data_IF_103148452934
#
_entry.id   IF_103148452934
#
_cell.length_a   1.000
_cell.length_b   1.000
_cell.length_c   1.000
_cell.angle_alpha   90.00
_cell.angle_beta   90.00
_cell.angle_gamma   90.00
#
_symmetry.space_group_name_H-M   'P 1'
#
loop_
_entity.id
_entity.type
_entity.pdbx_description
1 polymer ?
#
# COMPACT_ATOMS: atom_id res chain seq x y z
N UNK A 1 20.01 1.45 -8.12
CA UNK A 1 18.92 2.12 -7.94
C UNK A 1 18.11 2.27 -9.07
N UNK A 2 16.67 1.40 -8.89
CA UNK A 2 15.72 1.11 -9.73
C UNK A 2 14.43 2.63 -9.56
N UNK A 3 13.97 2.88 -11.01
CA UNK A 3 13.06 3.60 -11.34
C UNK A 3 11.65 3.10 -11.52
N UNK A 4 11.06 2.89 -11.08
CA UNK A 4 9.34 2.44 -11.54
C UNK A 4 8.32 3.65 -11.08
N UNK A 5 7.22 3.08 -11.47
CA UNK A 5 5.88 3.91 -11.44
C UNK A 5 4.82 4.20 -10.79
N UNK A 6 4.30 4.47 -10.12
CA UNK A 6 2.94 4.06 -9.37
C UNK A 6 1.75 3.90 -10.60
N UNK A 7 0.86 2.95 -10.66
CA UNK A 7 -0.25 3.06 -11.96
C UNK A 7 -1.45 3.89 -11.21
N UNK A 8 -1.21 4.64 -9.96
CA UNK A 8 -2.13 5.67 -9.56
C UNK A 8 -2.49 7.18 -10.98
N UNK A 9 -1.64 7.10 -11.41
CA UNK A 9 -2.04 8.59 -12.03
C UNK A 9 -2.54 7.34 -13.75
N UNK A 10 -2.29 6.54 -13.65
CA UNK A 10 -3.30 5.41 -14.61
C UNK A 10 -4.68 4.93 -14.30
N UNK A 11 -5.22 5.12 -13.23
CA UNK A 11 -6.13 4.94 -12.44
C UNK A 11 -7.27 4.76 -13.08
N UNK A 12 -7.90 6.00 -13.76
CA UNK A 12 -9.46 6.03 -14.68
C UNK A 12 -9.06 4.77 -16.09
N UNK A 13 -8.26 4.08 -15.77
CA UNK A 13 -8.22 2.75 -17.03
C UNK A 13 -7.93 1.90 -16.89
N UNK A 14 -8.31 0.61 -17.00
CA UNK A 14 -8.16 -0.63 -17.13
C UNK A 14 -6.37 -0.43 -17.23
N UNK A 15 -5.44 -0.89 -16.42
CA UNK A 15 -3.88 -1.33 -16.20
C UNK A 15 -3.90 -1.97 -17.87
N UNK A 16 -4.26 -2.94 -18.20
CA UNK A 16 -4.12 -3.74 -19.19
C UNK A 16 -3.58 -3.25 -20.36
N UNK A 17 -4.88 -2.27 -20.68
CA UNK A 17 -4.84 -1.26 -22.21
C UNK A 17 -3.71 -0.36 -22.38
N UNK A 18 -2.67 0.05 -21.28
CA UNK A 18 -1.88 0.38 -20.84
C UNK A 18 -0.26 0.35 -20.56
N UNK A 19 0.12 -1.02 -20.60
CA UNK A 19 0.84 -1.95 -21.15
C UNK A 19 1.33 -1.70 -22.09
N UNK A 20 1.41 -1.41 -23.56
CA UNK A 20 2.19 -0.97 -24.44
C UNK A 20 2.52 0.39 -24.24
N UNK A 21 2.04 1.43 -23.09
CA UNK A 21 2.38 2.51 -23.53
C UNK A 21 3.86 2.55 -22.59
N UNK A 22 3.30 1.81 -21.43
CA UNK A 22 4.80 1.59 -20.43
C UNK A 22 5.54 1.11 -20.78
N UNK A 23 5.53 0.46 -21.57
CA UNK A 23 6.78 -0.45 -22.87
C UNK A 23 7.68 0.63 -23.59
N UNK A 24 6.65 1.27 -24.14
CA UNK A 24 7.25 2.17 -24.50
C UNK A 24 7.60 3.88 -24.19
N UNK A 25 7.39 3.98 -23.19
CA UNK A 25 8.20 4.44 -22.14
C UNK A 25 9.20 3.99 -21.54
N UNK A 26 9.75 2.70 -21.52
CA UNK A 26 10.67 2.21 -21.34
C UNK A 26 10.47 1.84 -19.64
N UNK A 27 9.69 1.52 -19.31
CA UNK A 27 9.15 1.32 -17.82
C UNK A 27 9.13 0.07 -17.45
N UNK A 28 10.05 -0.52 -16.44
CA UNK A 28 10.21 -1.82 -16.41
C UNK A 28 10.05 -2.29 -14.80
N UNK A 29 9.74 -1.57 -14.02
CA UNK A 29 9.21 -2.02 -12.77
C UNK A 29 7.90 -0.82 -12.28
N UNK A 30 6.65 -1.61 -11.64
CA UNK A 30 5.51 -0.68 -11.49
C UNK A 30 5.30 -1.17 -9.84
N UNK A 31 4.17 0.04 -9.19
CA UNK A 31 3.35 0.10 -8.07
C UNK A 31 2.49 -0.11 -8.39
N UNK A 32 1.53 -1.30 -8.17
CA UNK A 32 0.08 -1.66 -8.48
C UNK A 32 0.03 -0.81 -7.96
N UNK A 33 -1.83 0.19 -8.38
CA UNK A 33 -2.78 0.40 -7.38
C UNK A 33 -4.10 -0.37 -7.60
N UNK A 34 -4.25 -1.01 -6.77
CA UNK A 34 -5.68 -1.76 -6.18
C UNK A 34 -6.99 -1.37 -6.27
N UNK A 35 -7.68 -0.38 -7.49
CA UNK A 35 -8.78 -0.10 -7.49
C UNK A 35 -9.51 -0.81 -8.21
N UNK A 36 -10.91 -0.56 -8.57
CA UNK A 36 -11.74 -1.30 -8.93
C UNK A 36 -12.07 -0.50 -10.10
N UNK A 37 -12.14 -1.35 -11.84
CA UNK A 37 -12.44 -0.36 -12.77
C UNK A 37 -10.33 -0.40 -13.33
N UNK A 38 -9.96 -0.20 -12.34
CA UNK A 38 -8.10 -0.35 -13.05
C UNK A 38 -7.44 -1.41 -12.99
N UNK A 39 -7.62 -1.84 -11.88
CA UNK A 39 -6.89 -3.61 -11.23
C UNK A 39 -7.83 -4.63 -10.44
N UNK A 40 -8.24 -5.18 -10.86
CA UNK A 40 -9.07 -5.67 -10.08
C UNK A 40 -8.07 -6.95 -9.25
N UNK A 41 -7.59 -6.57 -8.18
CA UNK A 41 -6.89 -7.56 -7.24
C UNK A 41 -7.72 -8.53 -6.40
N UNK A 42 -9.07 -8.90 -6.61
CA UNK A 42 -9.90 -10.14 -6.17
C UNK A 42 -10.18 -11.53 -7.14
N UNK A 43 -9.85 -11.23 -8.34
CA UNK A 43 -10.28 -12.22 -9.13
C UNK A 43 -8.70 -12.65 -9.44
N UNK A 44 -8.59 -14.29 -9.07
CA UNK A 44 -7.37 -15.13 -9.11
C UNK A 44 -6.71 -15.27 -11.12
N UNK A 45 -7.88 -15.21 -11.94
CA UNK A 45 -7.88 -15.38 -13.12
C UNK A 45 -7.22 -14.11 -14.03
N UNK A 46 -7.87 -13.22 -13.43
CA UNK A 46 -7.40 -12.16 -14.16
C UNK A 46 -6.03 -11.68 -13.35
N UNK A 47 -5.98 -12.15 -12.30
CA UNK A 47 -4.56 -12.07 -11.63
C UNK A 47 -3.38 -12.46 -12.51
N UNK A 48 -3.85 -14.19 -13.11
CA UNK A 48 -2.96 -15.12 -13.37
C UNK A 48 -2.72 -14.57 -15.16
N UNK A 49 -3.80 -13.60 -15.72
CA UNK A 49 -3.36 -13.19 -16.61
C UNK A 49 -2.46 -11.86 -17.14
N UNK A 50 -2.91 -11.02 -15.63
CA UNK A 50 -2.24 -10.07 -16.00
C UNK A 50 -0.64 -10.22 -14.95
N UNK A 51 -0.11 -11.23 -14.62
CA UNK A 51 1.22 -11.89 -14.28
C UNK A 51 1.96 -12.29 -15.61
N UNK A 52 0.98 -12.94 -16.64
CA UNK A 52 1.29 -13.53 -18.24
C UNK A 52 2.00 -12.14 -18.58
N UNK A 53 0.63 -10.97 -18.88
CA UNK A 53 1.15 -10.24 -19.34
C UNK A 53 2.39 -9.24 -18.93
N UNK A 54 2.46 -8.74 -17.94
CA UNK A 54 3.57 -8.12 -17.07
C UNK A 54 4.60 -8.95 -17.76
N UNK A 55 5.17 -10.58 -17.11
CA UNK A 55 6.06 -10.78 -18.12
C UNK A 55 6.20 -10.98 -19.07
N UNK A 56 5.41 -10.80 -20.57
CA UNK A 56 5.33 -10.80 -21.87
C UNK A 56 6.09 -9.13 -21.89
N UNK A 57 5.64 -8.22 -21.33
CA UNK A 57 5.88 -6.66 -21.64
C UNK A 57 7.31 -6.84 -20.92
N UNK A 58 8.13 -7.47 -20.17
CA UNK A 58 9.16 -7.04 -19.39
C UNK A 58 8.74 -6.45 -18.58
N UNK A 59 7.86 -6.05 -17.69
CA UNK A 59 7.08 -5.06 -16.78
C UNK A 59 7.48 -6.48 -15.53
N UNK A 60 8.19 -5.55 -14.11
CA UNK A 60 8.21 -6.57 -13.12
C UNK A 60 7.29 -5.82 -12.18
N UNK A 61 6.17 -6.07 -11.57
CA UNK A 61 5.73 -5.75 -10.22
C UNK A 61 6.49 -5.52 -8.95
N UNK A 62 6.52 -4.39 -8.28
CA UNK A 62 7.70 -4.52 -7.47
C UNK A 62 6.78 -4.18 -5.92
N UNK A 63 5.58 -3.72 -6.15
CA UNK A 63 5.11 -3.09 -5.19
C UNK A 63 3.98 -3.58 -5.37
N UNK A 64 2.77 -3.43 -4.47
CA UNK A 64 0.95 -2.81 -4.39
C UNK A 64 0.66 -1.98 -3.16
N UNK A 65 0.12 -1.22 -3.49
CA UNK A 65 -0.36 0.10 -2.54
C UNK A 65 -1.78 -0.81 -1.95
N UNK A 66 -1.71 -0.44 -0.78
CA UNK A 66 -3.40 -0.64 -0.26
C UNK A 66 -4.27 -0.14 -0.57
N UNK A 67 -5.74 -0.54 -0.77
CA UNK A 67 -6.85 -0.58 -1.35
C UNK A 67 -7.38 1.16 -0.78
N UNK A 68 -7.83 2.24 -1.41
CA UNK A 68 -8.69 3.12 -1.00
C UNK A 68 -9.92 3.23 -1.31
N UNK A 69 -10.73 2.37 -1.42
CA UNK A 69 -12.01 2.25 -1.60
C UNK A 69 -12.36 2.11 0.40
N UNK A 70 -11.71 3.27 0.79
CA UNK A 70 -12.51 3.14 2.12
C UNK A 70 -11.81 2.40 3.52
N UNK A 71 -10.86 1.94 2.83
CA UNK A 71 -10.00 1.12 3.54
C UNK A 71 -9.36 2.04 4.68
N UNK A 72 -9.66 1.33 6.16
CA UNK A 72 -8.64 2.64 7.06
C UNK A 72 -8.03 1.75 8.48
N UNK A 73 -7.05 1.54 8.32
CA UNK A 73 -6.76 0.24 9.91
C UNK A 73 -6.47 1.21 10.72
N UNK A 74 -6.75 2.03 10.98
CA UNK A 74 -6.82 3.37 11.99
C UNK A 74 -8.26 3.15 12.87
N UNK A 75 -9.45 2.53 11.83
CA UNK A 75 -10.59 2.97 12.50
C UNK A 75 -11.00 2.16 14.13
N UNK A 76 -11.44 3.17 15.00
CA UNK A 76 -12.09 3.04 15.96
C UNK A 76 -13.11 2.23 16.28
N UNK A 77 -13.86 1.86 15.41
CA UNK A 77 -15.22 0.73 15.28
C UNK A 77 -14.42 -0.36 14.47
N UNK A 78 -14.59 -1.35 15.34
CA UNK A 78 -13.63 -2.73 15.21
C UNK A 78 -14.30 -3.56 13.82
N UNK A 79 -15.23 -3.35 13.87
CA UNK A 79 -15.96 -3.55 12.59
C UNK A 79 -15.40 -3.04 11.22
N UNK A 80 -15.46 -1.92 11.11
CA UNK A 80 -14.50 -1.55 10.21
C UNK A 80 -13.02 -1.52 10.01
N UNK A 81 -12.46 -1.79 11.10
CA UNK A 81 -10.99 -1.87 10.93
C UNK A 81 -10.80 -3.13 10.71
N UNK A 82 -11.35 -4.11 11.34
CA UNK A 82 -11.38 -5.91 10.61
C UNK A 82 -11.62 -5.94 9.16
N UNK A 83 -12.71 -5.27 9.08
CA UNK A 83 -12.79 -5.36 7.62
C UNK A 83 -11.44 -4.80 6.44
N UNK A 84 -10.97 -3.71 6.95
CA UNK A 84 -9.88 -3.06 6.00
C UNK A 84 -8.58 -3.67 6.46
N UNK A 85 -8.62 -4.13 7.36
CA UNK A 85 -7.44 -5.39 7.68
C UNK A 85 -7.68 -6.33 6.76
N UNK A 86 -8.81 -7.11 6.44
CA UNK A 86 -8.68 -8.10 5.53
C UNK A 86 -8.87 -7.10 4.11
N UNK A 87 -9.07 -6.53 4.02
CA UNK A 87 -8.91 -5.79 2.22
C UNK A 87 -7.49 -5.82 1.95
N UNK A 88 -6.57 -4.96 3.22
CA UNK A 88 -4.78 -5.24 3.08
C UNK A 88 -4.52 -6.72 3.03
N UNK A 89 -4.92 -7.72 3.61
CA UNK A 89 -4.75 -9.06 3.39
C UNK A 89 -4.73 -9.47 2.24
N UNK A 90 -5.91 -9.17 1.21
CA UNK A 90 -6.26 -9.47 0.07
C UNK A 90 -5.35 -8.96 -1.43
N UNK A 91 -4.67 -7.67 -0.59
CA UNK A 91 -3.77 -7.47 -1.74
C UNK A 91 -2.80 -7.34 -1.61
N UNK A 92 -2.19 -8.27 -0.14
CA UNK A 92 -1.12 -9.19 -0.06
C UNK A 92 -0.95 -10.56 -0.87
N UNK A 93 -2.45 -10.94 -1.01
CA UNK A 93 -2.22 -12.50 -1.67
C UNK A 93 -2.59 -11.67 -2.82
N UNK A 94 -2.85 -10.60 -3.84
CA UNK A 94 -2.72 -10.30 -4.68
C UNK A 94 -1.51 -10.12 -5.71
N UNK A 95 -0.50 -9.48 -4.73
CA UNK A 95 0.72 -8.84 -4.66
C UNK A 95 1.72 -10.30 -4.86
N UNK A 96 1.59 -11.23 -4.27
CA UNK A 96 2.47 -12.60 -4.25
C UNK A 96 2.14 -13.31 -5.50
N UNK A 97 0.91 -13.34 -6.07
CA UNK A 97 0.49 -14.29 -7.27
C UNK A 97 0.90 -13.26 -8.63
N UNK A 98 1.51 -12.13 -8.61
CA UNK A 98 2.05 -11.18 -9.43
C UNK A 98 3.82 -10.94 -8.64
N UNK A 99 4.12 -11.99 -8.27
CA UNK A 99 5.89 -12.04 -8.32
C UNK A 99 6.02 -10.64 -6.87
N UNK A 100 5.51 -9.72 -6.55
CA UNK A 100 5.93 -8.55 -5.82
C UNK A 100 6.19 -9.24 -4.81
N UNK A 101 6.96 -8.25 -4.29
CA UNK A 101 7.13 -8.49 -2.79
C UNK A 101 7.27 -7.20 -1.47
N UNK A 102 6.82 -5.71 -2.08
CA UNK A 102 6.57 -5.19 -0.91
C UNK A 102 4.97 -4.59 -1.04
N UNK A 103 4.51 -4.68 0.32
CA UNK A 103 2.87 -3.97 0.49
C UNK A 103 3.17 -2.79 0.56
N UNK A 104 2.98 -1.53 0.13
CA UNK A 104 2.58 -0.12 0.85
C UNK A 104 1.50 0.28 1.58
N UNK A 105 1.27 0.49 2.66
CA UNK A 105 0.68 0.64 3.73
C UNK A 105 0.14 2.19 4.27
N UNK A 106 -1.02 2.90 4.17
CA UNK A 106 -0.65 4.13 4.61
C UNK A 106 -1.13 3.20 6.94
N UNK A 107 -0.76 4.24 7.81
CA UNK A 107 -1.05 4.37 9.46
C UNK A 107 -2.39 3.87 9.39
N UNK A 108 -3.09 5.27 8.41
CA UNK A 108 -4.32 5.47 8.79
C UNK A 108 -4.79 6.41 7.87
N UNK A 109 -6.14 7.19 7.89
CA UNK A 109 -6.60 8.30 7.00
C UNK A 109 -7.07 9.73 7.70
N UNK A 110 -7.62 10.34 7.57
CA UNK A 110 -7.69 11.60 7.79
C UNK A 110 -8.35 11.44 9.79
N UNK A 111 -8.07 12.86 10.32
CA UNK A 111 -8.39 12.85 11.79
C UNK A 111 -9.19 13.99 12.08
N UNK A 112 -10.60 13.83 12.11
CA UNK A 112 -11.30 14.93 12.04
C UNK A 112 -11.61 15.32 13.80
N UNK A 113 -11.32 14.67 14.65
CA UNK A 113 -11.18 15.21 15.85
C UNK A 113 -9.70 14.34 16.40
N UNK A 114 -8.73 15.96 16.63
CA UNK A 114 -7.81 15.77 17.21
C UNK A 114 -7.45 14.73 18.36
N UNK A 115 -8.38 14.50 19.66
CA UNK A 115 -8.70 14.14 20.89
C UNK A 115 -8.88 12.63 20.49
N UNK A 116 -9.17 11.90 18.90
CA UNK A 116 -8.82 10.90 18.65
C UNK A 116 -7.35 10.22 18.26
N UNK A 117 -6.89 11.32 18.10
CA UNK A 117 -5.35 10.83 16.96
C UNK A 117 -4.71 9.69 17.95
N UNK A 118 -4.91 9.83 19.29
CA UNK A 118 -3.98 8.55 19.81
C UNK A 118 -4.72 7.19 20.43
N UNK A 119 -5.82 7.57 19.90
CA UNK A 119 -6.67 5.97 19.36
C UNK A 119 -6.49 5.59 18.16
N UNK A 120 -7.00 6.38 17.38
CA UNK A 120 -6.56 6.35 15.47
C UNK A 120 -5.39 5.55 15.31
N UNK A 121 -4.20 6.04 16.64
CA UNK A 121 -2.39 5.60 16.53
C UNK A 121 -2.55 4.10 17.18
N UNK A 122 -3.20 3.77 18.15
CA UNK A 122 -3.52 2.20 17.96
C UNK A 122 -4.16 2.15 17.89
N UNK A 123 -5.13 1.82 17.28
CA UNK A 123 -5.89 1.34 16.30
C UNK A 123 -4.96 0.54 15.05
N UNK A 124 -4.50 1.61 14.57
CA UNK A 124 -3.16 1.25 13.49
C UNK A 124 -2.35 0.39 13.85
N UNK A 125 -1.56 0.58 14.61
CA UNK A 125 -0.36 -0.66 15.31
C UNK A 125 -1.13 -1.22 15.58
N UNK A 126 -2.16 -1.69 16.17
CA UNK A 126 -2.92 -2.84 16.47
C UNK A 126 -2.98 -3.65 15.16
N UNK A 127 -3.45 -3.19 14.10
CA UNK A 127 -4.08 -3.84 12.69
C UNK A 127 -2.84 -3.64 12.77
N UNK A 128 -1.64 -3.01 11.68
CA UNK A 128 -0.12 -3.29 11.45
C UNK A 128 0.17 -4.75 11.72
N UNK A 129 -0.04 -4.88 13.10
CA UNK A 129 0.66 -6.12 13.92
C UNK A 129 -0.37 -7.43 13.22
N UNK A 130 -1.64 -7.48 13.15
CA UNK A 130 -2.24 -8.24 12.60
C UNK A 130 -1.61 -8.97 10.86
N UNK A 131 -1.47 -7.49 10.17
CA UNK A 131 -1.40 -7.75 8.38
C UNK A 131 0.37 -8.02 8.91
N UNK A 132 1.22 -7.54 9.99
CA UNK A 132 2.61 -7.77 9.62
C UNK A 132 2.72 -9.66 9.44
N UNK A 133 1.46 -10.03 10.97
CA UNK A 133 1.68 -11.84 10.88
C UNK A 133 1.51 -12.45 9.93
N UNK A 134 0.15 -11.68 9.23
CA UNK A 134 -0.29 -12.08 7.73
C UNK A 134 1.15 -11.97 7.15
N UNK A 135 1.86 -11.08 6.36
CA UNK A 135 2.51 -10.85 5.38
C UNK A 135 3.57 -12.22 5.67
N UNK A 136 4.73 -11.66 7.18
CA UNK A 136 5.55 -12.70 6.92
C UNK A 136 5.25 -14.30 6.91
N UNK A 137 3.85 -15.10 6.77
CA UNK A 137 3.92 -16.03 6.27
C UNK A 137 3.90 -16.42 5.07
N UNK A 138 3.81 -14.95 4.30
CA UNK A 138 3.87 -15.34 2.63
C UNK A 138 5.15 -14.76 2.19
N UNK A 139 6.02 -14.35 3.24
CA UNK A 139 7.21 -13.54 2.54
C UNK A 139 7.46 -12.41 2.52
N UNK A 140 6.48 -11.43 2.24
CA UNK A 140 5.74 -10.16 1.69
C UNK A 140 6.10 -9.35 2.95
N UNK A 141 6.92 -8.15 2.56
CA UNK A 141 7.39 -7.59 3.62
C UNK A 141 6.18 -5.78 3.38
N UNK A 142 6.15 -5.11 4.27
CA UNK A 142 5.64 -4.33 4.46
C UNK A 142 6.21 -2.47 4.17
N UNK A 143 6.14 -2.02 3.63
CA UNK A 143 6.46 -0.29 3.83
C UNK A 143 5.57 0.49 4.37
N UNK A 144 5.42 0.84 5.75
CA UNK A 144 4.78 1.68 6.07
C UNK A 144 4.62 3.49 5.58
N UNK A 145 3.91 3.60 5.08
CA UNK A 145 4.40 5.00 4.42
C UNK A 145 3.70 6.29 5.18
N UNK A 146 4.74 7.85 5.16
CA UNK A 146 4.25 8.74 5.82
C UNK A 146 3.08 9.28 4.77
N UNK A 147 1.93 9.86 5.62
CA UNK A 147 0.52 10.67 5.15
C UNK A 147 0.85 12.46 4.99
N UNK A 148 -0.01 12.49 4.38
CA UNK A 148 -0.13 13.98 4.49
C UNK A 148 -0.58 14.47 5.70
N UNK A 149 -0.72 16.07 6.33
CA UNK A 149 -1.22 16.60 7.24
C UNK A 149 -3.07 16.09 7.58
N UNK A 150 -2.62 16.24 8.99
CA UNK A 150 -3.98 15.73 9.78
C UNK A 150 -4.75 14.03 9.53
N UNK A 151 -3.43 13.25 9.05
CA UNK A 151 -3.89 11.87 9.20
C UNK A 151 -2.96 11.46 9.72
N UNK A 152 -2.99 9.98 10.55
CA UNK A 152 -2.59 9.23 11.18
C UNK A 152 -1.17 8.73 10.67
N UNK A 153 -0.27 8.54 10.90
CA UNK A 153 1.00 8.97 10.36
C UNK A 153 1.82 10.28 8.83
N UNK A 154 1.44 11.55 9.73
CA UNK A 154 1.18 12.18 8.81
C UNK A 154 2.69 13.02 8.96
N UNK A 155 3.64 12.48 10.08
CA UNK A 155 4.94 12.94 10.37
C UNK A 155 6.07 11.96 10.76
N UNK A 156 7.22 12.10 9.71
CA UNK A 156 8.49 10.87 10.36
C UNK A 156 8.05 10.34 11.63
N UNK A 157 8.53 11.28 12.55
CA UNK A 157 9.06 10.67 14.01
C UNK A 157 7.97 9.93 14.48
N UNK A 158 6.66 10.08 13.96
CA UNK A 158 5.76 9.08 14.23
C UNK A 158 6.03 7.67 13.55
N UNK A 159 6.10 7.59 12.20
CA UNK A 159 6.27 6.60 12.15
C UNK A 159 7.77 5.99 11.73
N UNK A 160 8.62 6.51 12.04
CA UNK A 160 10.08 5.68 12.93
C UNK A 160 9.77 5.46 14.55
N UNK A 161 9.08 5.89 15.04
CA UNK A 161 8.55 5.11 16.46
C UNK A 161 7.72 3.98 15.77
N UNK A 162 6.67 4.36 15.22
CA UNK A 162 6.13 2.78 15.42
C UNK A 162 6.52 1.56 14.12
N UNK A 163 7.38 1.64 13.17
CA UNK A 163 8.28 1.10 12.74
C UNK A 163 9.44 -0.09 14.13
N UNK A 164 10.12 1.27 14.85
CA UNK A 164 11.28 0.91 15.93
C UNK A 164 10.08 0.01 16.87
N UNK A 165 9.20 -0.11 16.86
CA UNK A 165 8.36 -0.27 17.74
C UNK A 165 7.95 -1.89 17.87
N UNK A 166 8.19 -2.41 16.48
CA UNK A 166 7.91 -3.46 15.84
C UNK A 166 9.16 -4.29 15.91
N UNK A 167 10.31 -3.95 15.61
CA UNK A 167 11.41 -4.98 15.16
C UNK A 167 11.16 -5.78 14.31
N UNK A 168 10.64 -5.81 13.59
CA UNK A 168 10.41 -6.49 12.64
C UNK A 168 11.13 -6.37 11.08
N UNK A 169 12.33 -7.57 10.57
CA UNK A 169 13.28 -7.29 9.38
C UNK A 169 12.10 -7.53 7.79
N UNK A 170 10.93 -7.77 8.24
CA UNK A 170 9.65 -7.62 6.96
C UNK A 170 8.63 -6.53 7.17
N UNK A 171 9.34 -5.39 7.82
CA UNK A 171 8.43 -3.65 8.27
C UNK A 171 9.37 -2.61 8.35
N UNK A 172 9.09 -1.93 7.17
CA UNK A 172 10.07 -0.81 6.62
C UNK A 172 9.19 0.64 6.60
N UNK A 173 9.95 1.65 6.24
CA UNK A 173 9.33 2.67 5.82
C UNK A 173 9.37 3.49 4.09
N UNK A 174 7.96 3.68 3.63
CA UNK A 174 7.68 3.96 2.56
C UNK A 174 7.96 5.62 2.27
N UNK A 175 9.22 5.90 1.83
CA UNK A 175 9.23 7.80 2.12
C UNK A 175 8.42 8.56 1.36
N UNK A 176 7.38 8.83 1.22
CA UNK A 176 7.19 9.88 0.43
C UNK A 176 7.20 10.95 0.64
N UNK A 177 8.47 11.49 -0.56
CA UNK A 177 9.26 13.29 -0.01
C UNK A 177 7.74 13.95 -0.69
N UNK A 178 6.72 13.97 -1.28
CA UNK A 178 5.83 15.18 -1.19
C UNK A 178 5.09 15.33 -0.21
N UNK A 179 4.76 14.28 0.69
CA UNK A 179 3.96 14.44 1.58
C UNK A 179 4.95 15.11 2.81
N UNK A 180 5.65 14.63 2.61
CA UNK A 180 7.10 15.10 3.82
C UNK A 180 7.57 16.69 3.38
N UNK A 181 7.12 17.28 2.00
CA UNK A 181 7.58 18.83 1.78
C UNK A 181 6.51 19.38 2.05
N UNK A 182 5.24 18.67 1.94
CA UNK A 182 4.00 19.69 2.71
C UNK A 182 3.44 19.68 4.09
N UNK A 183 4.49 18.68 4.48
CA UNK A 183 4.27 18.53 6.09
C UNK A 183 5.28 19.49 6.91
N UNK A 184 6.38 19.51 5.94
CA UNK A 184 7.64 20.68 6.65
C UNK A 184 7.41 21.95 6.26
N UNK A 185 5.85 22.55 6.16
CA UNK A 185 5.88 24.23 6.06
C UNK A 185 5.25 24.19 6.68
N UNK A 186 4.95 24.06 7.71
CA UNK A 186 4.46 24.75 8.63
C UNK A 186 4.88 25.06 10.25
#
# INVERSE_FOLDING_TARGET
>A
MNFGISTMPLEDYQLKSKLPLLEEAGIRYIEVKPKEGHFNYYDPKYLDEMSKEFKRNGIKVVSMHMPTNGVDISLIEEYDRVWSVREVEKTALALLRLEGEILVVHPGSEIEDEKTRKARREKSEQSLEEILKFCEQWGIKIALENTLPGKTGDSMPEILEIVKKFDSKNLGICLDTGHCNITSSF
#
